data_IF_223422364810
#
_entry.id   IF_223422364810
#
_cell.length_a   1.000
_cell.length_b   1.000
_cell.length_c   1.000
_cell.angle_alpha   90.00
_cell.angle_beta   90.00
_cell.angle_gamma   90.00
#
_symmetry.space_group_name_H-M   'P 1'
#
loop_
_entity.id
_entity.type
_entity.pdbx_description
1 polymer ?
#
# COMPACT_ATOMS: atom_id res chain seq x y z
N UNK A 1 1.84 -33.59 -23.86
CA UNK A 1 3.26 -31.95 -22.94
C UNK A 1 2.27 -31.76 -21.90
N UNK A 2 2.83 -32.47 -20.81
CA UNK A 2 2.46 -32.19 -19.73
C UNK A 2 3.14 -30.59 -18.74
N UNK A 3 2.30 -30.17 -19.03
CA UNK A 3 2.59 -28.48 -17.89
C UNK A 3 3.36 -29.34 -16.65
N UNK A 4 4.25 -29.11 -15.98
CA UNK A 4 4.84 -29.12 -14.99
C UNK A 4 4.23 -27.85 -13.98
N UNK A 5 3.08 -27.86 -13.45
CA UNK A 5 2.78 -27.12 -12.46
C UNK A 5 3.05 -27.27 -11.35
N UNK A 6 4.84 -26.28 -10.99
CA UNK A 6 5.63 -25.81 -9.94
C UNK A 6 4.56 -25.21 -8.68
N UNK A 7 4.02 -27.05 -7.73
CA UNK A 7 2.98 -26.64 -6.82
C UNK A 7 4.32 -25.87 -5.47
N UNK A 8 4.34 -25.01 -5.52
CA UNK A 8 5.06 -23.81 -4.37
C UNK A 8 4.32 -24.28 -3.29
N UNK A 9 5.27 -24.91 -2.37
CA UNK A 9 4.46 -25.34 -0.49
C UNK A 9 4.30 -23.27 -0.17
N UNK A 10 3.11 -23.31 -0.46
CA UNK A 10 2.31 -21.91 -0.13
C UNK A 10 2.17 -21.77 1.52
N UNK A 11 2.46 -23.29 2.21
CA UNK A 11 2.77 -22.91 3.53
C UNK A 11 3.73 -22.49 4.29
N UNK A 12 5.27 -22.62 3.80
CA UNK A 12 6.23 -22.25 4.04
C UNK A 12 5.95 -20.67 3.84
N UNK A 13 5.94 -20.16 2.24
CA UNK A 13 5.83 -18.66 2.15
C UNK A 13 4.67 -18.06 3.05
N UNK A 14 3.78 -18.74 2.94
CA UNK A 14 2.39 -18.38 4.33
C UNK A 14 3.20 -18.21 6.05
N UNK A 15 3.68 -19.14 6.18
CA UNK A 15 4.19 -19.24 7.49
C UNK A 15 5.15 -18.18 7.82
N UNK A 16 6.17 -17.63 6.56
CA UNK A 16 7.25 -16.43 6.51
C UNK A 16 6.49 -14.82 6.56
N UNK A 17 5.46 -15.09 5.59
CA UNK A 17 4.26 -14.12 5.76
C UNK A 17 4.02 -13.44 7.29
N UNK A 18 3.26 -14.74 7.47
CA UNK A 18 3.34 -14.65 8.96
C UNK A 18 4.04 -13.84 10.20
N UNK A 19 5.16 -14.93 10.25
CA UNK A 19 6.56 -14.16 11.08
C UNK A 19 6.83 -12.95 10.89
N UNK A 20 6.70 -12.49 9.33
CA UNK A 20 7.29 -11.05 9.07
C UNK A 20 5.94 -10.09 9.80
N UNK A 21 5.14 -10.30 9.64
CA UNK A 21 3.57 -9.30 9.99
C UNK A 21 3.82 -9.52 11.60
N UNK A 22 3.58 -10.55 11.79
CA UNK A 22 4.13 -10.91 13.71
C UNK A 22 5.27 -9.63 14.13
N UNK A 23 6.19 -10.14 13.27
CA UNK A 23 7.65 -8.91 13.65
C UNK A 23 7.08 -7.89 13.50
N UNK A 24 6.44 -7.61 12.09
CA UNK A 24 5.92 -5.94 12.41
C UNK A 24 5.23 -5.43 13.55
N UNK A 25 4.47 -6.17 13.74
CA UNK A 25 3.23 -5.83 14.33
C UNK A 25 4.02 -5.78 16.30
N UNK A 26 4.96 -6.30 16.44
CA UNK A 26 5.73 -6.49 17.51
C UNK A 26 6.78 -5.22 17.88
N UNK A 27 7.94 -5.33 16.39
CA UNK A 27 8.17 -3.91 16.32
C UNK A 27 7.52 -2.76 16.76
N UNK A 28 6.31 -2.02 15.73
CA UNK A 28 5.54 -1.21 16.15
C UNK A 28 4.72 -1.15 17.48
N UNK A 29 4.58 -1.80 18.03
CA UNK A 29 4.41 -1.91 19.71
C UNK A 29 5.67 -1.49 20.08
N UNK A 30 7.22 -2.33 19.96
CA UNK A 30 7.93 -1.46 20.79
C UNK A 30 8.58 0.06 20.04
N UNK A 31 7.99 0.56 19.09
CA UNK A 31 8.50 1.91 18.46
C UNK A 31 7.75 2.29 19.22
N UNK A 32 6.36 2.65 19.22
CA UNK A 32 5.63 3.49 19.48
C UNK A 32 5.69 3.47 21.30
N UNK A 33 5.98 2.19 22.08
CA UNK A 33 6.35 2.67 23.87
C UNK A 33 7.61 3.10 23.69
N UNK A 34 8.72 3.40 22.70
CA UNK A 34 9.81 4.27 23.05
C UNK A 34 9.95 5.33 22.55
N UNK A 35 8.70 5.62 21.62
CA UNK A 35 8.35 7.04 20.89
C UNK A 35 7.26 7.52 22.23
N UNK A 36 6.78 7.24 22.92
CA UNK A 36 6.21 7.63 24.30
C UNK A 36 7.37 8.17 25.53
N UNK A 37 8.54 6.57 25.72
CA UNK A 37 9.33 7.11 26.30
C UNK A 37 10.24 8.43 26.16
N UNK A 38 10.46 8.77 24.72
CA UNK A 38 10.98 9.90 24.63
C UNK A 38 10.19 11.05 24.29
N UNK A 39 11.46 12.08 25.01
CA UNK A 39 10.96 13.33 25.06
C UNK A 39 11.29 14.01 23.85
N UNK A 40 11.91 13.33 22.90
CA UNK A 40 12.13 14.30 21.91
C UNK A 40 10.98 14.27 21.08
N UNK A 41 10.83 15.94 20.44
CA UNK A 41 9.50 15.81 19.89
C UNK A 41 9.35 15.25 18.55
N UNK A 42 8.52 14.79 18.02
CA UNK A 42 7.68 13.84 17.27
C UNK A 42 7.99 14.70 15.83
N UNK A 43 9.48 14.37 15.00
CA UNK A 43 9.62 14.68 13.77
C UNK A 43 8.83 14.14 13.02
N UNK A 44 7.83 14.85 12.50
CA UNK A 44 7.06 14.23 11.35
C UNK A 44 8.33 14.29 10.47
N UNK A 45 9.03 12.92 10.02
CA UNK A 45 9.85 12.96 8.92
C UNK A 45 8.93 13.11 7.03
N UNK A 46 8.72 14.13 6.64
CA UNK A 46 8.29 14.78 5.69
C UNK A 46 9.19 14.52 4.35
N UNK A 47 8.76 14.49 3.16
CA UNK A 47 9.54 14.34 2.20
C UNK A 47 9.95 15.97 1.63
N UNK A 48 11.57 16.07 1.37
CA UNK A 48 11.54 17.30 1.10
C UNK A 48 10.96 18.14 0.33
N UNK A 49 10.03 19.53 0.27
CA UNK A 49 9.90 20.44 0.28
C UNK A 49 10.50 20.65 -1.78
N UNK A 50 11.74 20.74 -1.73
CA UNK A 50 12.65 20.78 -2.94
C UNK A 50 12.69 19.43 -3.98
N UNK A 51 11.84 18.30 -3.44
CA UNK A 51 11.39 17.43 -4.53
C UNK A 51 10.59 17.83 -5.19
N UNK A 52 9.46 18.76 -5.08
CA UNK A 52 8.76 19.14 -6.27
C UNK A 52 9.93 19.66 -7.71
N UNK A 53 10.57 20.06 -7.91
CA UNK A 53 11.68 20.70 -8.62
C UNK A 53 11.87 19.28 -9.73
N UNK A 54 11.88 18.08 -9.24
CA UNK A 54 11.82 16.98 -9.81
C UNK A 54 11.15 16.24 -10.94
N UNK A 55 9.99 17.13 -11.14
CA UNK A 55 8.58 16.26 -11.71
C UNK A 55 9.14 15.16 -13.13
N UNK A 56 10.06 14.89 -13.22
CA UNK A 56 10.99 14.28 -14.52
C UNK A 56 11.17 12.81 -13.55
N UNK A 57 11.16 12.58 -12.54
CA UNK A 57 10.90 11.30 -11.74
C UNK A 57 9.74 10.87 -12.25
N UNK A 58 10.23 9.48 -12.64
CA UNK A 58 8.77 8.48 -12.99
C UNK A 58 8.92 7.13 -11.95
N UNK A 59 9.93 7.40 -10.50
CA UNK A 59 9.60 5.70 -10.02
C UNK A 59 10.38 6.59 -8.72
N UNK A 60 9.35 6.20 -7.47
CA UNK A 60 10.27 6.57 -6.32
C UNK A 60 9.89 5.25 -5.14
N UNK A 61 10.94 5.09 -4.91
CA UNK A 61 11.65 3.72 -4.22
C UNK A 61 12.16 4.02 -2.76
N UNK A 62 11.38 3.99 -1.80
CA UNK A 62 11.40 4.43 -0.43
C UNK A 62 11.12 3.89 0.60
N UNK A 63 11.67 2.88 0.99
CA UNK A 63 11.80 1.79 2.15
C UNK A 63 12.22 2.03 3.45
N UNK A 64 11.58 1.27 4.73
CA UNK A 64 12.08 1.12 5.27
C UNK A 64 12.63 2.67 6.12
N UNK A 65 12.06 3.47 6.16
CA UNK A 65 11.91 4.62 6.59
C UNK A 65 10.76 5.61 7.58
N UNK A 66 10.89 6.54 8.19
CA UNK A 66 9.89 6.83 9.24
C UNK A 66 8.90 8.10 8.71
N UNK A 67 8.72 7.78 7.27
CA UNK A 67 7.59 8.83 6.71
C UNK A 67 6.61 9.05 6.94
N UNK A 68 5.48 10.06 7.32
CA UNK A 68 4.17 9.56 7.83
C UNK A 68 3.22 10.12 7.16
N UNK A 69 3.78 11.24 6.32
CA UNK A 69 2.72 11.98 5.11
C UNK A 69 3.67 11.73 3.57
N UNK A 70 2.74 11.42 2.88
CA UNK A 70 3.12 12.05 1.56
C UNK A 70 2.52 13.22 0.70
N UNK A 71 3.78 14.10 0.52
CA UNK A 71 3.02 15.64 0.31
C UNK A 71 2.39 15.58 -0.42
N UNK A 72 1.01 16.48 -0.74
CA UNK A 72 0.06 16.97 -1.68
C UNK A 72 0.83 17.44 -2.79
N UNK A 73 2.02 17.97 -3.07
CA UNK A 73 2.61 18.52 -4.38
C UNK A 73 2.79 17.02 -5.09
N UNK A 74 2.80 16.05 -4.59
CA UNK A 74 3.07 14.45 -5.33
C UNK A 74 1.92 14.60 -6.80
N UNK A 75 0.62 15.09 -7.09
CA UNK A 75 0.14 15.92 -7.96
C UNK A 75 1.19 16.32 -9.06
N UNK A 76 1.65 17.30 -8.95
CA UNK A 76 3.55 17.79 -10.01
C UNK A 76 3.46 16.45 -10.70
N UNK A 77 3.79 14.90 -10.57
CA UNK A 77 4.91 14.00 -11.19
C UNK A 77 3.61 13.30 -12.03
N UNK A 78 3.08 14.25 -12.72
CA UNK A 78 2.46 13.44 -14.32
C UNK A 78 3.44 12.83 -15.14
N UNK A 79 4.48 12.19 -14.67
CA UNK A 79 5.30 10.92 -15.38
C UNK A 79 5.21 10.01 -14.36
N UNK A 80 4.95 9.86 -13.10
CA UNK A 80 5.28 8.63 -12.20
C UNK A 80 4.54 7.68 -12.87
N UNK A 81 4.78 6.53 -12.58
CA UNK A 81 4.49 5.00 -13.08
C UNK A 81 4.94 3.77 -11.61
N UNK A 82 5.75 4.29 -10.75
CA UNK A 82 5.89 3.21 -9.66
C UNK A 82 6.21 4.67 -8.51
N UNK A 83 5.43 4.20 -7.43
CA UNK A 83 5.13 4.59 -6.28
C UNK A 83 5.57 3.21 -5.04
N UNK A 84 6.66 2.99 -4.88
CA UNK A 84 7.14 2.16 -3.77
C UNK A 84 7.48 2.50 -2.24
N UNK A 85 6.92 2.68 -1.33
CA UNK A 85 6.57 2.94 -0.20
C UNK A 85 6.48 2.34 0.88
N UNK A 86 7.42 0.54 1.05
CA UNK A 86 6.64 -0.38 1.76
C UNK A 86 7.52 0.04 2.96
N UNK A 87 6.89 -0.44 4.36
CA UNK A 87 7.43 -0.12 5.59
C UNK A 87 7.57 0.99 6.28
N UNK A 88 7.18 2.21 5.83
CA UNK A 88 7.05 3.35 6.38
C UNK A 88 5.97 3.72 7.63
N UNK A 89 5.91 4.88 7.94
CA UNK A 89 4.79 5.49 9.42
C UNK A 89 3.56 6.24 8.43
N UNK A 90 3.04 5.71 7.22
CA UNK A 90 2.17 6.39 6.33
C UNK A 90 0.97 6.39 7.21
N UNK A 91 0.02 7.42 7.27
CA UNK A 91 -0.88 7.30 8.23
C UNK A 91 -2.56 7.01 6.93
N UNK A 92 -1.90 8.14 6.04
CA UNK A 92 -3.27 8.45 5.09
C UNK A 92 -2.14 8.51 3.36
N UNK A 93 -3.14 8.72 2.62
CA UNK A 93 -3.01 9.01 0.89
C UNK A 93 -3.42 10.39 0.95
N UNK A 94 -2.86 11.11 0.33
CA UNK A 94 -3.29 12.17 -0.40
C UNK A 94 -4.17 12.19 -1.12
N UNK A 95 -5.14 12.80 -1.54
CA UNK A 95 -6.35 12.43 -2.75
C UNK A 95 -5.60 12.93 -4.23
N UNK A 96 -4.69 14.01 -3.98
CA UNK A 96 -3.79 14.73 -5.01
C UNK A 96 -3.36 13.02 -5.64
N UNK A 97 -3.32 11.73 -5.34
CA UNK A 97 -2.69 10.48 -5.70
C UNK A 97 -3.45 9.99 -7.05
N UNK A 98 -5.00 10.63 -6.84
CA UNK A 98 -5.85 10.75 -8.25
C UNK A 98 -5.34 11.14 -9.39
N UNK A 99 -4.21 11.99 -9.54
CA UNK A 99 -3.76 12.76 -10.40
C UNK A 99 -1.93 12.25 -11.48
N UNK A 100 -2.33 11.55 -10.36
CA UNK A 100 -1.02 10.13 -11.36
C UNK A 100 -1.70 9.45 -12.17
N UNK A 101 -1.90 9.93 -13.38
CA UNK A 101 -2.63 9.38 -14.40
C UNK A 101 -1.58 8.29 -15.01
N UNK A 102 -0.39 8.26 -14.98
CA UNK A 102 0.49 7.28 -15.32
C UNK A 102 1.02 6.34 -14.36
N UNK A 103 0.47 6.18 -13.08
CA UNK A 103 0.86 5.57 -11.89
C UNK A 103 0.16 3.66 -12.98
N UNK A 104 1.35 3.27 -12.65
CA UNK A 104 1.08 1.90 -13.04
C UNK A 104 1.47 0.67 -11.54
N UNK A 105 2.08 1.13 -10.33
CA UNK A 105 2.37 0.63 -9.13
C UNK A 105 2.32 1.71 -8.54
N UNK A 106 1.70 1.43 -7.14
CA UNK A 106 1.18 1.55 -6.24
C UNK A 106 1.52 0.66 -4.69
N UNK A 107 2.92 0.29 -4.23
CA UNK A 107 3.03 0.02 -3.11
C UNK A 107 3.11 0.80 -2.11
N UNK A 108 1.99 0.57 -0.95
CA UNK A 108 2.13 1.23 0.27
C UNK A 108 1.80 -0.16 1.48
N UNK A 109 2.73 -0.69 1.27
CA UNK A 109 2.45 -2.22 2.45
C UNK A 109 3.61 -2.13 3.54
N UNK A 110 2.83 -2.28 4.81
CA UNK A 110 3.18 -2.47 6.44
C UNK A 110 3.48 -0.72 6.88
N UNK A 111 2.58 -0.08 6.33
CA UNK A 111 2.17 1.38 6.75
C UNK A 111 1.21 1.40 7.78
N UNK A 112 0.44 2.38 8.43
CA UNK A 112 -0.61 2.61 8.81
C UNK A 112 -1.70 3.31 8.61
N UNK A 113 -2.13 2.72 6.88
CA UNK A 113 -2.88 3.36 6.55
C UNK A 113 -4.75 2.82 7.33
N UNK A 114 -5.12 3.97 7.76
CA UNK A 114 -6.85 3.34 7.99
C UNK A 114 -7.32 3.38 6.83
N UNK A 115 -7.46 4.26 6.01
CA UNK A 115 -7.98 4.50 4.55
C UNK A 115 -7.49 4.58 3.29
N UNK A 116 -8.02 4.03 2.16
CA UNK A 116 -7.78 4.90 0.92
C UNK A 116 -8.50 5.69 0.56
N UNK A 117 -7.64 6.84 -0.07
CA UNK A 117 -8.69 8.06 -0.54
C UNK A 117 -9.59 7.34 -1.78
N UNK A 118 -10.70 8.08 -2.05
CA UNK A 118 -11.82 7.16 -3.66
C UNK A 118 -10.86 7.66 -4.34
N UNK A 119 -10.36 9.19 -4.53
CA UNK A 119 -9.22 9.51 -5.75
C UNK A 119 -8.12 8.70 -6.34
N UNK A 120 -8.06 7.25 -5.69
CA UNK A 120 -7.02 6.18 -5.99
C UNK A 120 -8.05 5.76 -7.12
N UNK A 121 -9.14 5.68 -6.95
CA UNK A 121 -10.11 5.29 -8.35
C UNK A 121 -9.44 6.04 -9.45
N UNK A 122 -9.27 7.03 -9.73
CA UNK A 122 -8.85 8.50 -11.15
C UNK A 122 -7.64 7.57 -11.73
N UNK A 123 -6.60 6.47 -11.14
CA UNK A 123 -5.47 5.98 -11.68
C UNK A 123 -6.00 5.18 -12.47
N UNK A 124 -6.31 4.92 -13.56
CA UNK A 124 -7.31 4.32 -14.55
C UNK A 124 -6.35 3.31 -15.40
N UNK A 125 -4.71 3.84 -14.95
CA UNK A 125 -3.64 2.51 -15.34
C UNK A 125 -2.62 1.98 -14.35
N UNK A 126 -3.49 1.94 -13.17
CA UNK A 126 -2.89 0.97 -12.25
C UNK A 126 -2.86 -0.03 -12.87
N UNK A 127 -1.93 -0.94 -12.32
CA UNK A 127 -2.05 -2.59 -12.75
C UNK A 127 -1.85 -3.29 -11.48
N UNK A 128 -1.08 -2.49 -10.32
CA UNK A 128 -0.45 -3.40 -9.18
C UNK A 128 -1.27 -2.38 -7.69
N UNK A 129 -1.53 -2.90 -7.09
CA UNK A 129 -1.88 -2.21 -5.66
C UNK A 129 -1.55 -3.04 -4.46
N UNK A 130 -0.68 -2.60 -3.89
CA UNK A 130 -0.78 -3.55 -2.17
C UNK A 130 -0.20 -2.35 -1.45
N UNK A 131 -1.77 -2.90 -0.28
CA UNK A 131 -2.12 -2.30 0.92
C UNK A 131 -1.88 -3.10 1.77
N UNK A 132 -0.91 -4.23 1.64
CA UNK A 132 -0.54 -5.04 2.42
C UNK A 132 -0.67 -5.02 4.17
N UNK A 133 -0.33 -5.35 5.32
CA UNK A 133 0.09 -5.13 6.38
C UNK A 133 0.05 -3.85 6.87
N UNK A 134 -1.34 -3.18 6.78
CA UNK A 134 -1.92 -1.46 7.22
C UNK A 134 -2.31 -1.52 8.55
N UNK A 135 -2.39 -3.20 8.98
CA UNK A 135 -3.69 -3.70 10.09
C UNK A 135 -4.57 -3.02 11.07
N UNK A 136 -4.96 -1.63 10.46
CA UNK A 136 -5.97 -1.11 11.03
C UNK A 136 -7.09 -0.67 9.44
N UNK A 137 -6.60 -1.09 8.33
CA UNK A 137 -7.47 -0.84 6.94
C UNK A 137 -8.96 -1.91 6.60
N UNK A 138 -9.84 -1.61 6.86
CA UNK A 138 -11.05 -1.95 6.80
C UNK A 138 -11.88 -2.23 5.82
N UNK A 139 -11.73 -1.64 5.35
CA UNK A 139 -12.07 -1.15 3.33
C UNK A 139 -12.05 -0.47 2.77
N UNK A 140 -12.23 -0.63 1.64
CA UNK A 140 -11.62 0.23 0.76
C UNK A 140 -13.04 1.12 -0.67
N UNK A 141 -12.95 2.14 -1.25
CA UNK A 141 -13.61 2.98 -1.39
C UNK A 141 -14.75 2.46 -2.59
N UNK A 142 -15.65 2.60 -3.12
CA UNK A 142 -16.36 1.98 -4.06
C UNK A 142 -15.23 2.57 -5.78
N UNK A 143 -15.13 3.78 -5.38
CA UNK A 143 -14.11 4.25 -6.54
C UNK A 143 -13.10 3.65 -6.87
N UNK A 144 -12.65 2.62 -6.35
CA UNK A 144 -11.53 1.81 -6.67
C UNK A 144 -11.88 0.74 -7.85
N UNK A 145 -13.52 0.45 -8.32
CA UNK A 145 -13.85 -0.22 -9.08
C UNK A 145 -13.44 0.07 -10.22
N UNK A 146 -13.10 1.80 -10.57
CA UNK A 146 -12.43 2.25 -11.90
C UNK A 146 -10.93 1.42 -12.28
N UNK A 147 -10.37 1.13 -11.47
CA UNK A 147 -9.07 0.47 -11.68
C UNK A 147 -9.48 -0.80 -12.71
N UNK A 148 -9.89 -0.89 -14.25
CA UNK A 148 -9.92 -1.67 -14.95
C UNK A 148 -8.10 -2.35 -15.65
N UNK A 149 -7.46 -1.85 -15.59
CA UNK A 149 -6.15 -2.04 -15.60
C UNK A 149 -5.51 -3.50 -14.29
N UNK A 150 -6.25 -3.13 -13.21
CA UNK A 150 -5.39 -3.76 -12.43
C UNK A 150 -5.46 -5.55 -12.62
N UNK A 151 -4.44 -5.85 -12.06
CA UNK A 151 -4.19 -7.55 -12.06
C UNK A 151 -3.32 -7.99 -10.59
N UNK A 152 -2.89 -7.39 -10.20
CA UNK A 152 -2.87 -8.15 -8.83
C UNK A 152 -3.45 -7.05 -7.93
N UNK A 153 -3.93 -7.23 -6.49
CA UNK A 153 -3.89 -6.84 -5.60
C UNK A 153 -3.65 -7.32 -4.06
N UNK A 154 -2.98 -6.97 -3.15
CA UNK A 154 -2.63 -7.54 -2.03
C UNK A 154 -3.33 -6.42 -1.39
N UNK A 155 -4.35 -7.37 -0.09
CA UNK A 155 -4.96 -6.36 1.14
C UNK A 155 -4.76 -6.92 2.28
N UNK A 156 -4.29 -8.41 2.15
CA UNK A 156 -3.41 -8.93 3.31
C UNK A 156 -3.10 -8.31 4.37
N UNK A 157 -3.19 -9.47 5.84
CA UNK A 157 -2.92 -8.70 7.28
C UNK A 157 -3.27 -6.95 7.23
N UNK A 158 -4.70 -7.28 7.28
CA UNK A 158 -5.52 -5.94 7.44
C UNK A 158 -6.96 -6.44 8.57
N UNK A 159 -7.86 -5.61 8.33
CA UNK A 159 -9.24 -5.77 9.04
C UNK A 159 -10.25 -6.06 8.67
N UNK A 160 -10.41 -6.73 7.42
CA UNK A 160 -11.42 -6.75 6.26
C UNK A 160 -12.49 -7.57 6.54
N UNK A 161 -13.77 -7.40 6.77
CA UNK A 161 -14.78 -8.07 7.35
C UNK A 161 -15.59 -9.05 6.33
N UNK A 162 -15.41 -8.63 4.78
CA UNK A 162 -15.75 -9.06 3.96
C UNK A 162 -14.80 -8.34 2.84
N UNK A 163 -15.14 -9.46 1.47
CA UNK A 163 -14.32 -9.00 -0.17
C UNK A 163 -15.11 -8.04 -0.30
N UNK A 164 -14.02 -6.72 -0.42
CA UNK A 164 -14.53 -5.31 -1.19
C UNK A 164 -15.46 -5.62 -2.29
N UNK A 165 -16.52 -4.73 -2.56
CA UNK A 165 -17.04 -5.39 -3.99
C UNK A 165 -16.59 -4.68 -4.79
N UNK A 166 -15.30 -3.51 -4.77
CA UNK A 166 -14.70 -2.73 -5.63
C UNK A 166 -13.22 -3.79 -6.43
N UNK A 167 -13.31 -4.29 -5.52
CA UNK A 167 -12.31 -5.65 -6.30
C UNK A 167 -12.83 -6.96 -7.07
N UNK A 168 -14.22 -7.14 -6.66
CA UNK A 168 -14.92 -8.26 -7.35
C UNK A 168 -15.57 -7.08 -8.91
N UNK A 169 -15.26 -5.65 -8.75
CA UNK A 169 -15.30 -5.43 -10.21
C UNK A 169 -14.27 -5.01 -11.11
N UNK A 170 -13.04 -5.38 -10.56
CA UNK A 170 -11.77 -4.69 -11.84
C UNK A 170 -12.08 -6.00 -12.48
N UNK A 171 -12.15 -6.24 -13.36
CA UNK A 171 -12.45 -7.03 -14.86
C UNK A 171 -10.74 -7.82 -15.25
N UNK A 172 -9.77 -7.42 -14.65
CA UNK A 172 -8.50 -7.82 -15.37
C UNK A 172 -8.01 -8.40 -14.13
N UNK A 173 -8.45 -8.09 -12.98
CA UNK A 173 -7.60 -8.82 -11.87
C UNK A 173 -7.23 -10.57 -11.65
N UNK A 174 -5.65 -10.78 -11.81
CA UNK A 174 -5.44 -12.37 -12.21
C UNK A 174 -5.10 -12.71 -10.38
N UNK A 175 -4.69 -11.93 -9.82
CA UNK A 175 -4.09 -12.37 -8.64
C UNK A 175 -4.86 -11.36 -7.49
N UNK A 176 -5.38 -11.92 -6.02
CA UNK A 176 -5.77 -11.14 -5.26
C UNK A 176 -5.28 -12.08 -3.47
N UNK A 177 -4.56 -11.49 -2.56
CA UNK A 177 -4.34 -11.61 -1.37
C UNK A 177 -4.79 -10.97 -0.93
N UNK A 178 -6.37 -11.83 0.10
CA UNK A 178 -7.06 -11.40 1.23
C UNK A 178 -6.36 -12.16 2.66
N UNK A 179 -5.81 -13.08 2.85
CA UNK A 179 -4.98 -13.51 3.88
C UNK A 179 -5.32 -12.38 4.93
N UNK A 180 -4.65 -13.30 5.93
CA UNK A 180 -4.85 -12.66 7.57
C UNK A 180 -5.95 -11.51 8.04
N UNK A 181 -7.24 -12.01 7.34
CA UNK A 181 -7.47 -10.80 7.47
C UNK A 181 -9.00 -11.46 8.35
N UNK A 182 -10.38 -10.13 8.85
CA UNK A 182 -11.18 -11.10 10.04
C UNK A 182 -12.57 -10.98 8.40
N UNK A 183 -12.31 -11.97 7.81
CA UNK A 183 -13.36 -12.57 7.07
C UNK A 183 -14.28 -13.31 7.51
N UNK A 184 -15.54 -13.29 7.46
CA UNK A 184 -16.54 -14.08 7.85
C UNK A 184 -17.62 -14.80 7.24
#
# INVERSE_FOLDING_TARGET
MGHKVVVFDISVVRALWETRVKKHKAWQKKEAERLEKSALEKYILELPDSLKEQTHLKEWYIHSTLIQIIPTYIELFQAMKILDLPKNQITCLPAEIGRLKNLKELNVSFNHLKSIPPELGDCEHLERLDCSGNLDLMDLPFELSNLKQVTFVDISANKFSSVPICVLRMCRLQWLDISSNNLS
#
